data_IF_558104593694
#
_entry.id   IF_558104593694
#
_cell.length_a   1.000
_cell.length_b   1.000
_cell.length_c   1.000
_cell.angle_alpha   90.00
_cell.angle_beta   90.00
_cell.angle_gamma   90.00
#
_symmetry.space_group_name_H-M   'P 1'
#
loop_
_entity.id
_entity.type
_entity.pdbx_description
1 polymer ?
#
# COMPACT_ATOMS: atom_id res chain seq x y z
N UNK A 1 18.38 10.46 5.88
CA UNK A 1 17.15 10.87 7.05
C UNK A 1 16.69 12.53 7.00
N UNK A 2 17.56 13.22 6.42
CA UNK A 2 17.58 15.21 5.72
C UNK A 2 16.37 14.94 5.53
N UNK A 3 15.85 14.34 4.29
CA UNK A 3 14.96 14.68 3.83
C UNK A 3 13.50 14.13 4.52
N UNK A 4 13.45 13.37 5.21
CA UNK A 4 12.20 13.03 5.75
C UNK A 4 12.31 13.53 7.67
N UNK A 5 13.36 14.68 7.84
CA UNK A 5 13.01 15.27 9.17
C UNK A 5 12.59 17.09 8.28
N UNK A 6 13.11 16.93 7.27
CA UNK A 6 12.16 18.31 6.63
C UNK A 6 10.70 18.52 6.79
N UNK A 7 10.62 16.92 5.68
CA UNK A 7 9.26 16.69 5.38
C UNK A 7 8.60 16.47 6.92
N UNK A 8 9.06 16.17 7.86
CA UNK A 8 8.05 16.13 8.96
C UNK A 8 8.46 17.61 9.68
N UNK A 9 9.35 17.91 10.04
CA UNK A 9 9.01 19.25 10.35
C UNK A 9 7.85 20.61 9.41
N UNK A 10 7.71 20.46 8.02
CA UNK A 10 6.80 20.33 7.04
C UNK A 10 5.42 20.91 7.61
N UNK A 11 5.57 19.35 7.82
CA UNK A 11 4.33 18.53 8.61
C UNK A 11 3.69 19.25 9.80
N UNK A 12 4.56 18.94 10.60
CA UNK A 12 4.49 19.35 12.12
C UNK A 12 3.96 20.92 11.95
N UNK A 13 4.70 22.24 11.40
CA UNK A 13 4.40 23.11 11.00
C UNK A 13 2.54 23.75 10.83
N UNK A 14 2.20 22.36 10.03
CA UNK A 14 1.11 22.51 9.76
C UNK A 14 -0.16 22.90 11.07
N UNK A 15 0.84 22.33 12.47
CA UNK A 15 0.22 22.56 13.34
C UNK A 15 -1.30 21.36 13.34
N UNK A 16 -2.07 21.47 13.86
CA UNK A 16 -3.60 20.32 13.84
C UNK A 16 -4.04 19.83 12.31
N UNK A 17 -3.46 20.45 11.56
CA UNK A 17 -3.90 20.36 10.08
C UNK A 17 -3.30 18.85 9.24
N UNK A 18 -4.15 17.93 9.59
CA UNK A 18 -3.80 16.35 9.49
C UNK A 18 -4.73 15.69 8.04
N UNK A 19 -5.79 16.83 7.97
CA UNK A 19 -7.25 16.38 6.78
C UNK A 19 -6.33 16.66 5.66
N UNK A 20 -6.81 16.21 4.66
CA UNK A 20 -7.14 17.25 2.95
C UNK A 20 -8.01 17.30 2.44
N UNK A 21 -8.93 18.10 2.51
CA UNK A 21 -10.31 17.70 2.32
C UNK A 21 -11.08 19.30 1.61
N UNK A 22 -11.18 18.87 0.13
CA UNK A 22 -11.54 20.26 -0.59
C UNK A 22 -10.97 20.88 -0.87
N UNK A 23 -9.70 20.34 -1.35
CA UNK A 23 -8.27 21.47 -1.95
C UNK A 23 -8.04 22.07 -0.59
N UNK A 24 -8.20 21.98 0.64
CA UNK A 24 -7.49 22.46 2.28
C UNK A 24 -7.09 21.45 3.26
N UNK A 25 -6.30 21.80 3.54
CA UNK A 25 -6.08 21.23 4.88
C UNK A 25 -6.70 21.81 5.83
N UNK A 26 -6.88 20.65 6.63
CA UNK A 26 -7.96 20.95 7.89
C UNK A 26 -7.92 19.92 9.31
N UNK A 27 -7.96 20.80 10.10
CA UNK A 27 -7.76 20.14 11.58
C UNK A 27 -8.99 18.83 11.26
N UNK A 28 -8.76 17.65 12.04
CA UNK A 28 -9.50 16.59 12.33
C UNK A 28 -10.97 17.47 13.37
N UNK A 29 -11.73 17.41 13.71
CA UNK A 29 -13.53 17.24 14.57
C UNK A 29 -13.16 16.44 15.79
N UNK A 30 -12.19 15.40 15.83
CA UNK A 30 -12.18 14.16 16.64
C UNK A 30 -11.50 14.39 17.83
N UNK A 31 -11.21 13.50 18.73
CA UNK A 31 -10.45 13.28 19.73
C UNK A 31 -9.49 12.25 19.92
N UNK A 32 -9.29 11.60 18.99
CA UNK A 32 -8.51 10.17 19.12
C UNK A 32 -7.27 10.55 18.15
N UNK A 33 -6.26 10.45 19.06
CA UNK A 33 -5.06 10.96 18.82
C UNK A 33 -4.02 9.60 18.17
N UNK A 34 -3.23 9.53 17.14
CA UNK A 34 -2.40 8.86 16.54
C UNK A 34 -0.94 8.98 16.79
N UNK A 35 0.07 7.86 16.80
CA UNK A 35 1.48 8.07 16.79
C UNK A 35 1.78 7.28 16.00
N UNK A 36 2.30 7.93 14.72
CA UNK A 36 3.20 7.11 13.49
C UNK A 36 4.86 6.79 14.50
N UNK A 37 4.64 5.69 14.83
CA UNK A 37 6.18 5.08 15.33
C UNK A 37 7.54 4.66 14.51
N UNK A 38 8.34 4.73 14.28
CA UNK A 38 9.59 4.61 13.68
C UNK A 38 9.67 3.07 14.26
N UNK A 39 9.41 1.96 13.26
CA UNK A 39 9.86 0.55 13.74
C UNK A 39 11.17 0.13 14.01
N UNK A 40 12.33 0.72 13.74
CA UNK A 40 13.67 0.42 13.66
C UNK A 40 14.33 1.01 15.19
N UNK A 41 13.36 2.29 15.71
CA UNK A 41 14.08 2.88 17.06
C UNK A 41 13.02 2.87 17.77
N UNK A 42 11.65 2.70 17.75
CA UNK A 42 10.31 2.99 18.49
C UNK A 42 10.18 4.46 18.93
N UNK A 43 10.45 5.22 18.04
CA UNK A 43 10.47 6.69 18.46
C UNK A 43 9.48 7.38 17.58
N UNK A 44 8.49 8.22 18.24
CA UNK A 44 7.22 9.03 17.74
C UNK A 44 7.93 9.75 16.30
N UNK A 45 7.48 9.20 15.50
CA UNK A 45 7.62 10.16 14.13
C UNK A 45 7.07 11.31 13.97
N UNK A 46 5.69 11.02 14.10
CA UNK A 46 4.50 12.18 13.87
C UNK A 46 3.33 11.79 15.18
N UNK A 47 2.86 12.72 15.51
CA UNK A 47 1.56 12.33 16.02
C UNK A 47 0.87 13.37 15.72
N UNK A 48 -0.97 12.71 14.88
CA UNK A 48 -2.15 13.77 14.58
C UNK A 48 -3.74 13.04 15.20
N UNK A 49 -4.63 14.11 14.98
CA UNK A 49 -5.66 13.74 15.31
C UNK A 49 -6.68 12.86 14.29
N UNK A 50 -7.08 11.75 14.35
CA UNK A 50 -7.61 10.89 13.09
C UNK A 50 -8.94 11.42 13.01
N UNK A 51 -9.54 11.26 11.90
CA UNK A 51 -10.75 12.14 11.59
C UNK A 51 -11.76 11.48 12.14
N UNK A 52 -13.03 12.55 12.16
CA UNK A 52 -14.10 12.29 12.81
C UNK A 52 -15.13 11.76 11.79
N UNK A 53 -16.22 11.44 12.57
CA UNK A 53 -17.35 10.78 11.49
C UNK A 53 -17.92 11.91 10.65
N UNK A 54 -17.81 13.24 11.48
CA UNK A 54 -18.05 14.51 10.62
C UNK A 54 -16.95 15.11 9.68
N UNK A 55 -15.66 14.61 9.57
CA UNK A 55 -14.92 15.16 8.99
C UNK A 55 -14.89 14.01 7.89
N UNK A 56 -15.16 12.86 8.14
CA UNK A 56 -15.77 11.92 6.79
C UNK A 56 -16.72 11.73 6.11
N UNK A 57 -18.16 13.11 6.28
CA UNK A 57 -19.13 13.16 6.11
C UNK A 57 -18.62 14.31 4.82
N UNK A 58 -17.99 15.20 5.79
CA UNK A 58 -17.30 16.51 4.76
C UNK A 58 -16.69 15.71 3.51
N UNK A 59 -15.71 14.69 3.97
CA UNK A 59 -14.63 14.61 2.46
C UNK A 59 -15.99 13.98 1.60
N UNK A 60 -16.65 12.97 1.91
CA UNK A 60 -17.74 12.04 0.79
C UNK A 60 -18.02 13.55 0.05
N UNK A 61 -19.13 14.21 0.52
CA UNK A 61 -20.02 15.49 0.62
C UNK A 61 -19.11 16.46 -0.73
N UNK A 62 -17.64 16.52 0.05
CA UNK A 62 -16.39 17.12 -1.20
C UNK A 62 -16.42 16.51 -2.85
N UNK A 63 -16.69 14.74 -2.49
CA UNK A 63 -16.11 13.97 -3.43
C UNK A 63 -17.18 14.02 -4.20
N UNK A 64 -18.59 13.83 -3.65
CA UNK A 64 -19.87 13.71 -4.36
C UNK A 64 -20.08 15.24 -5.22
N UNK A 65 -19.79 16.40 -4.80
CA UNK A 65 -20.47 17.44 -5.04
C UNK A 65 -19.05 17.57 -6.71
N UNK A 66 -18.24 17.37 -6.64
CA UNK A 66 -16.84 17.50 -7.57
C UNK A 66 -17.32 16.70 -8.76
N UNK A 67 -18.20 15.40 -8.12
CA UNK A 67 -17.95 14.43 -8.76
C UNK A 67 -19.14 14.89 -10.08
N UNK A 68 -20.89 15.16 -9.53
CA UNK A 68 -21.88 15.77 -9.64
C UNK A 68 -22.02 16.54 -10.53
N UNK A 69 -21.08 17.72 -10.26
CA UNK A 69 -21.17 19.53 -10.18
C UNK A 69 -19.76 19.82 -10.81
N UNK A 70 -18.75 19.41 -10.52
CA UNK A 70 -17.34 19.73 -10.53
C UNK A 70 -16.97 19.54 -12.26
N UNK A 71 -15.87 19.61 -12.63
CA UNK A 71 -14.99 20.10 -14.13
C UNK A 71 -14.19 18.68 -14.51
N UNK A 72 -14.35 17.73 -13.41
CA UNK A 72 -13.74 16.78 -13.81
C UNK A 72 -13.98 15.84 -14.23
N UNK A 73 -15.14 14.69 -14.16
CA UNK A 73 -15.77 13.73 -14.96
C UNK A 73 -15.78 14.48 -16.48
N UNK A 74 -16.20 15.47 -16.57
CA UNK A 74 -16.30 15.93 -17.75
C UNK A 74 -15.25 16.36 -18.56
N UNK A 75 -13.88 16.91 -18.33
CA UNK A 75 -12.92 16.91 -18.62
C UNK A 75 -12.65 15.99 -19.80
N UNK A 76 -11.77 16.18 -20.93
CA UNK A 76 -11.78 14.76 -21.67
C UNK A 76 -10.44 14.14 -21.51
N UNK A 77 -10.66 12.66 -22.20
CA UNK A 77 -9.12 12.05 -21.57
C UNK A 77 -7.82 12.84 -21.51
N UNK A 78 -7.78 13.69 -22.89
CA UNK A 78 -6.24 14.00 -22.67
C UNK A 78 -6.30 15.55 -21.78
N UNK A 79 -7.30 15.75 -21.51
CA UNK A 79 -7.46 17.14 -20.42
C UNK A 79 -6.97 16.87 -18.93
N UNK A 80 -7.43 15.33 -18.53
CA UNK A 80 -7.20 14.40 -17.32
C UNK A 80 -5.72 13.56 -17.85
N UNK A 81 -5.19 13.27 -18.85
CA UNK A 81 -3.64 12.89 -18.90
C UNK A 81 -2.73 13.94 -18.78
N UNK A 82 -2.83 15.32 -18.93
CA UNK A 82 -1.92 16.33 -18.85
C UNK A 82 -1.68 16.79 -17.20
N UNK A 83 -2.84 16.37 -16.71
CA UNK A 83 -2.85 16.98 -15.30
C UNK A 83 -2.14 15.62 -14.49
N UNK A 84 -2.28 14.49 -14.94
CA UNK A 84 -1.58 13.26 -14.08
C UNK A 84 -0.55 13.00 -14.42
N UNK A 85 -0.23 13.89 -15.43
CA UNK A 85 1.12 13.36 -15.66
C UNK A 85 2.12 14.95 -15.16
N UNK A 86 1.31 15.72 -14.70
CA UNK A 86 1.90 16.67 -13.77
C UNK A 86 1.75 16.33 -12.32
N UNK A 87 1.28 15.49 -11.94
CA UNK A 87 0.92 14.86 -10.56
C UNK A 87 2.03 13.99 -10.59
N UNK A 88 2.35 13.38 -11.55
CA UNK A 88 3.78 12.51 -11.75
C UNK A 88 5.28 13.09 -11.54
N UNK A 89 5.30 14.33 -12.07
CA UNK A 89 6.34 15.19 -12.40
C UNK A 89 6.66 15.81 -11.04
N UNK A 90 5.35 16.05 -10.24
CA UNK A 90 5.47 16.53 -8.56
C UNK A 90 6.25 15.22 -7.85
N UNK A 91 5.78 14.18 -8.31
CA UNK A 91 6.47 12.93 -6.88
C UNK A 91 7.84 12.89 -7.59
N UNK A 92 8.28 12.96 -8.72
CA UNK A 92 9.57 12.44 -9.12
C UNK A 92 10.50 13.70 -8.73
N UNK A 93 10.20 15.35 -8.35
CA UNK A 93 10.48 15.85 -7.69
C UNK A 93 11.04 15.71 -6.28
N UNK A 94 9.96 14.63 -5.86
CA UNK A 94 10.38 14.45 -4.28
C UNK A 94 10.18 13.08 -3.77
N UNK A 95 11.16 12.21 -4.31
CA UNK A 95 11.48 11.36 -4.56
C UNK A 95 12.34 10.36 -3.47
N UNK A 96 13.16 11.99 -2.96
CA UNK A 96 14.17 11.80 -1.78
C UNK A 96 13.10 11.47 -0.38
N UNK A 97 12.12 12.21 -0.53
CA UNK A 97 11.43 12.16 0.89
C UNK A 97 10.71 11.19 0.65
N UNK A 98 9.63 10.54 -0.15
CA UNK A 98 9.06 9.56 -0.33
C UNK A 98 9.74 8.47 0.20
N UNK A 99 10.66 8.19 -0.39
CA UNK A 99 12.13 7.03 0.03
C UNK A 99 11.99 7.07 1.23
N UNK A 100 12.33 8.28 1.94
CA UNK A 100 12.63 8.13 3.43
C UNK A 100 11.52 7.96 3.80
N UNK A 101 10.08 8.75 3.61
CA UNK A 101 9.18 8.62 4.63
C UNK A 101 8.85 6.95 4.72
N UNK A 102 8.76 6.16 3.55
CA UNK A 102 8.52 4.53 3.55
C UNK A 102 9.66 3.93 4.28
N UNK A 103 10.80 4.14 4.19
CA UNK A 103 12.13 3.69 5.02
C UNK A 103 11.56 3.56 6.64
N UNK A 104 11.29 4.90 6.86
CA UNK A 104 10.85 5.57 8.41
C UNK A 104 9.79 4.79 8.80
N UNK A 105 8.75 5.12 8.30
CA UNK A 105 7.28 4.93 9.11
C UNK A 105 7.10 3.41 8.63
N UNK A 106 8.34 2.41 7.65
CA UNK A 106 7.65 1.04 7.88
C UNK A 106 8.94 -0.21 8.20
N UNK A 107 10.04 0.45 7.41
CA UNK A 107 11.44 0.05 7.96
C UNK A 107 11.80 -1.08 6.92
N UNK A 108 11.53 -0.44 5.90
CA UNK A 108 11.51 -0.93 4.25
C UNK A 108 13.41 -0.38 4.18
N UNK A 109 14.24 -1.21 3.73
CA UNK A 109 15.41 -0.65 3.64
C UNK A 109 15.45 0.72 2.48
N UNK A 110 16.34 1.47 2.81
CA UNK A 110 16.37 2.67 2.02
C UNK A 110 16.43 2.58 0.21
N UNK A 111 17.87 1.58 -0.25
CA UNK A 111 17.76 0.86 -1.03
C UNK A 111 16.55 0.32 -1.93
N UNK A 112 15.57 -0.37 -1.12
CA UNK A 112 14.61 -0.92 -1.81
C UNK A 112 13.87 0.24 -1.75
N UNK A 113 12.89 1.11 -1.03
CA UNK A 113 12.35 2.17 -1.21
C UNK A 113 12.44 3.35 -1.94
N UNK A 114 13.66 3.65 -2.64
CA UNK A 114 13.97 4.22 -3.73
C UNK A 114 13.84 3.67 -4.58
N UNK A 115 14.19 2.89 -5.07
CA UNK A 115 13.56 1.72 -6.33
C UNK A 115 12.50 1.63 -6.11
N UNK A 116 11.28 1.22 -5.03
CA UNK A 116 10.35 0.82 -5.32
C UNK A 116 9.06 2.19 -5.33
N UNK A 117 9.60 3.26 -4.73
CA UNK A 117 8.71 4.57 -5.05
C UNK A 117 8.80 4.97 -6.11
N UNK A 118 9.48 4.33 -7.57
CA UNK A 118 9.43 5.17 -8.67
C UNK A 118 7.96 4.39 -9.49
N UNK A 119 7.45 3.34 -8.97
CA UNK A 119 6.35 2.83 -9.12
C UNK A 119 4.92 3.98 -9.14
N UNK A 120 5.33 5.08 -8.15
CA UNK A 120 4.32 5.71 -7.45
C UNK A 120 4.27 6.93 -8.65
N UNK A 121 4.92 7.73 -9.37
CA UNK A 121 5.39 8.36 -10.81
C UNK A 121 4.43 7.48 -11.76
N UNK A 122 5.27 6.68 -11.93
CA UNK A 122 5.09 6.00 -13.55
C UNK A 122 3.46 5.23 -13.61
N UNK A 123 2.71 5.06 -12.27
CA UNK A 123 1.41 4.46 -12.72
C UNK A 123 0.76 5.74 -13.54
N UNK A 124 1.01 7.56 -12.57
CA UNK A 124 0.28 8.24 -13.22
C UNK A 124 0.86 8.16 -14.55
N UNK A 125 1.90 8.55 -14.87
CA UNK A 125 2.05 8.62 -16.48
C UNK A 125 1.53 7.06 -17.36
N UNK A 126 1.32 6.02 -16.52
CA UNK A 126 0.80 4.79 -17.55
C UNK A 126 -0.94 4.98 -17.67
N UNK A 127 -1.18 5.87 -16.54
CA UNK A 127 -2.99 6.06 -16.68
C UNK A 127 -2.58 7.01 -17.26
N UNK A 128 -2.07 8.14 -17.46
CA UNK A 128 -2.66 9.22 -18.47
C UNK A 128 -2.43 8.98 -19.61
N UNK A 129 -1.21 7.92 -20.33
CA UNK A 129 -0.99 7.80 -21.58
C UNK A 129 -2.08 6.82 -21.94
N UNK A 130 -2.49 5.80 -21.30
CA UNK A 130 -3.79 5.09 -21.40
C UNK A 130 -4.65 5.09 -21.89
N UNK A 131 -5.10 6.29 -20.85
CA UNK A 131 -6.79 6.78 -20.93
C UNK A 131 -7.03 7.63 -22.62
N UNK A 132 -5.57 8.18 -23.27
CA UNK A 132 -5.88 9.11 -24.44
C UNK A 132 -5.78 8.04 -26.17
N UNK A 133 -5.44 6.81 -25.78
CA UNK A 133 -5.81 5.39 -26.53
C UNK A 133 -6.51 4.79 -26.98
N UNK A 134 -7.70 4.44 -25.16
CA UNK A 134 -8.48 3.87 -25.02
C UNK A 134 -10.01 4.71 -25.66
N UNK A 135 -10.83 3.57 -25.94
CA UNK A 135 -11.49 3.68 -26.65
C UNK A 135 -13.10 3.56 -25.43
N UNK A 136 -13.23 4.57 -24.93
CA UNK A 136 -14.11 4.73 -23.77
C UNK A 136 -15.76 4.63 -24.54
N UNK A 137 -16.20 4.88 -25.97
CA UNK A 137 -17.05 4.63 -26.89
C UNK A 137 -16.87 4.00 -28.14
N UNK A 138 -17.71 2.81 -27.81
CA UNK A 138 -17.06 1.72 -28.80
C UNK A 138 -18.40 1.69 -29.56
N UNK A 139 -18.93 2.03 -30.90
CA UNK A 139 -19.47 2.15 -31.90
C UNK A 139 -19.86 0.27 -32.18
N UNK A 140 -20.81 0.17 -32.09
CA UNK A 140 -21.50 -1.88 -32.83
C UNK A 140 -22.60 -1.87 -33.88
N UNK A 141 -22.38 -2.59 -34.74
CA UNK A 141 -23.28 -2.88 -35.24
C UNK A 141 -23.78 -3.60 -35.33
N UNK A 142 -25.33 -4.16 -34.75
CA UNK A 142 -26.04 -5.40 -34.62
C UNK A 142 -26.20 -6.58 -35.61
N UNK A 143 -26.48 -7.11 -35.86
CA UNK A 143 -26.78 -8.12 -37.22
C UNK A 143 -27.96 -8.08 -38.13
N UNK A 144 -28.96 -7.22 -37.30
CA UNK A 144 -30.12 -6.59 -38.13
C UNK A 144 -29.94 -5.30 -38.85
N UNK A 145 -28.57 -5.05 -38.60
CA UNK A 145 -28.35 -3.55 -39.09
C UNK A 145 -28.42 -2.66 -37.91
N UNK A 146 -29.01 -2.71 -36.86
CA UNK A 146 -28.97 -1.33 -36.02
C UNK A 146 -27.62 -1.20 -35.42
N UNK A 147 -27.53 0.30 -35.12
CA UNK A 147 -26.18 0.78 -34.28
C UNK A 147 -26.55 1.00 -33.15
N UNK A 148 -25.29 0.53 -31.98
CA UNK A 148 -25.40 0.87 -30.55
C UNK A 148 -24.18 1.47 -30.82
N UNK A 149 -23.62 2.06 -29.29
CA UNK A 149 -22.61 2.56 -28.33
C UNK A 149 -22.59 2.06 -27.15
N UNK A 150 -21.23 1.09 -27.00
CA UNK A 150 -20.93 0.84 -26.08
C UNK A 150 -20.18 2.05 -25.15
N UNK A 151 -20.76 3.10 -23.67
CA UNK A 151 -20.08 3.61 -23.42
C UNK A 151 -19.55 3.11 -21.92
N UNK A 152 -18.03 3.71 -22.22
CA UNK A 152 -17.26 3.58 -20.47
C UNK A 152 -17.59 4.48 -19.61
N UNK A 153 -18.08 5.36 -18.55
CA UNK A 153 -18.81 6.47 -17.67
C UNK A 153 -17.52 6.04 -16.40
N UNK A 154 -16.92 7.14 -15.64
CA UNK A 154 -16.59 6.80 -14.14
C UNK A 154 -17.54 6.48 -13.81
N UNK A 155 -17.04 5.90 -12.75
CA UNK A 155 -18.32 5.10 -11.45
C UNK A 155 -18.63 5.69 -11.00
N UNK A 156 -17.95 6.84 -10.70
CA UNK A 156 -18.50 8.16 -9.09
C UNK A 156 -17.12 8.07 -8.03
N UNK A 157 -17.79 8.13 -6.92
CA UNK A 157 -16.83 8.62 -5.95
C UNK A 157 -16.33 7.03 -5.14
N UNK A 158 -14.86 7.18 -5.31
CA UNK A 158 -14.14 5.94 -5.15
C UNK A 158 -13.77 6.11 -3.44
N UNK A 159 -13.87 4.97 -2.97
CA UNK A 159 -13.33 4.94 -1.43
C UNK A 159 -11.51 4.44 -1.99
N UNK A 160 -11.00 4.68 -1.25
CA UNK A 160 -9.04 4.06 -1.79
C UNK A 160 -8.75 3.92 0.02
N UNK A 161 -8.73 2.43 -0.14
CA UNK A 161 -8.78 2.12 1.58
C UNK A 161 -7.25 1.18 1.08
N UNK A 162 -6.46 1.37 1.87
CA UNK A 162 -4.93 0.80 1.79
C UNK A 162 -4.02 0.52 3.16
N UNK A 163 -3.52 -0.54 3.05
CA UNK A 163 -2.31 -0.83 3.87
C UNK A 163 -1.00 -0.25 4.61
N UNK A 164 -0.49 -0.56 5.77
CA UNK A 164 0.62 0.04 5.89
C UNK A 164 2.03 -0.19 5.15
N UNK A 165 1.88 -1.68 4.33
CA UNK A 165 3.37 -2.13 4.29
C UNK A 165 3.72 -1.62 3.10
N UNK A 166 2.92 -1.31 1.81
CA UNK A 166 3.65 -0.23 0.71
C UNK A 166 3.03 1.13 0.71
N UNK A 167 2.77 2.03 1.36
CA UNK A 167 1.73 2.37 1.70
C UNK A 167 1.38 3.78 0.44
N UNK A 168 2.43 4.74 -0.09
CA UNK A 168 1.93 5.16 -1.13
C UNK A 168 2.29 4.05 -2.43
N UNK A 169 2.61 3.02 -3.13
CA UNK A 169 2.07 2.39 -3.97
C UNK A 169 1.01 2.18 -4.24
N UNK A 170 0.48 1.92 -3.48
CA UNK A 170 -0.31 0.74 -3.53
C UNK A 170 -1.50 1.81 -3.18
N UNK A 171 -1.42 3.07 -2.77
CA UNK A 171 -2.46 4.50 -3.02
C UNK A 171 -2.57 4.56 -4.01
N UNK A 172 -0.86 4.54 -5.05
CA UNK A 172 -1.20 5.20 -6.65
C UNK A 172 -1.71 4.30 -7.29
N UNK A 173 -1.53 3.15 -6.83
CA UNK A 173 -2.51 1.81 -7.92
C UNK A 173 -3.91 2.21 -8.43
N UNK A 174 -4.77 2.94 -7.02
CA UNK A 174 -5.68 2.99 -6.78
C UNK A 174 -6.26 4.79 -7.37
N UNK A 175 -5.64 5.40 -6.54
CA UNK A 175 -6.02 7.04 -6.83
C UNK A 175 -5.43 6.95 -8.91
N UNK A 176 -4.44 6.97 -8.69
CA UNK A 176 -4.11 7.29 -10.19
C UNK A 176 -5.12 6.48 -11.24
N UNK A 177 -5.49 5.28 -11.36
CA UNK A 177 -6.87 4.60 -11.80
C UNK A 177 -7.77 5.11 -12.02
N UNK A 178 -7.78 5.40 -10.68
CA UNK A 178 -9.55 6.51 -10.17
C UNK A 178 -9.48 8.00 -10.99
N UNK A 179 -8.54 8.59 -10.95
CA UNK A 179 -8.74 9.63 -11.44
C UNK A 179 -8.62 9.74 -12.94
N UNK A 180 -7.94 9.01 -13.44
CA UNK A 180 -7.72 8.73 -14.88
C UNK A 180 -9.23 8.19 -15.85
N UNK A 181 -10.04 7.88 -15.15
CA UNK A 181 -11.46 7.12 -15.36
C UNK A 181 -12.29 8.47 -15.34
N UNK A 182 -11.97 9.50 -14.26
CA UNK A 182 -12.69 10.87 -14.49
C UNK A 182 -13.50 10.42 -12.77
N UNK A 183 -13.22 10.03 -11.98
CA UNK A 183 -13.84 9.50 -10.88
C UNK A 183 -13.45 10.55 -9.92
N UNK A 184 -14.10 10.73 -8.43
CA UNK A 184 -14.02 11.49 -7.30
C UNK A 184 -13.12 10.43 -6.47
N UNK A 185 -12.19 11.02 -5.46
CA UNK A 185 -11.49 10.05 -4.76
C UNK A 185 -11.46 9.90 -3.09
N UNK A 186 -12.17 9.58 -2.14
CA UNK A 186 -11.81 9.67 -0.82
C UNK A 186 -10.83 8.29 -0.02
N UNK A 187 -9.50 9.02 -0.22
CA UNK A 187 -8.42 7.99 0.31
C UNK A 187 -8.58 8.26 1.46
N UNK A 188 -8.39 6.58 2.06
CA UNK A 188 -7.84 6.48 3.73
C UNK A 188 -6.97 5.52 3.86
N UNK A 189 -5.67 5.77 3.94
CA UNK A 189 -4.54 5.17 4.24
C UNK A 189 -4.66 4.72 5.65
N UNK A 190 -3.37 3.78 5.51
CA UNK A 190 -3.42 3.16 7.35
C UNK A 190 -3.33 3.97 8.29
N UNK A 191 -3.75 3.92 9.04
CA UNK A 191 -3.07 5.33 10.48
C UNK A 191 -2.00 5.52 11.12
N UNK A 192 -1.08 4.21 10.27
CA UNK A 192 0.68 3.69 11.17
C UNK A 192 1.14 4.84 9.65
N UNK A 193 0.64 4.91 8.37
CA UNK A 193 1.95 5.01 8.05
C UNK A 193 1.28 6.55 6.60
N UNK A 194 1.23 7.45 7.24
CA UNK A 194 0.37 8.64 6.79
C UNK A 194 1.56 9.36 6.07
N UNK A 195 2.63 9.58 6.15
CA UNK A 195 3.65 10.47 5.88
C UNK A 195 3.71 10.55 4.23
N UNK A 196 3.93 9.45 3.58
CA UNK A 196 4.15 9.38 2.53
C UNK A 196 2.68 9.77 1.23
N UNK A 197 1.45 9.61 2.47
CA UNK A 197 -0.13 9.66 1.89
C UNK A 197 -0.35 11.44 1.77
N UNK A 198 0.32 12.66 2.45
CA UNK A 198 0.64 13.87 2.75
C UNK A 198 1.60 14.45 1.67
N UNK A 199 2.97 13.45 1.69
CA UNK A 199 3.32 14.03 0.39
C UNK A 199 2.66 14.09 -0.89
N UNK A 200 1.98 12.99 -1.39
CA UNK A 200 0.65 12.40 -2.55
C UNK A 200 -0.10 13.70 -2.13
N UNK A 201 -0.74 14.22 -1.28
CA UNK A 201 -1.91 14.98 -0.98
C UNK A 201 -1.07 16.79 -1.72
N UNK A 202 -0.09 17.01 -1.43
CA UNK A 202 0.90 18.17 -1.95
C UNK A 202 0.98 18.25 -3.25
N UNK A 203 1.81 16.68 -3.68
CA UNK A 203 1.63 16.72 -5.65
C UNK A 203 0.26 17.00 -6.28
N UNK A 204 -1.00 16.20 -5.77
CA UNK A 204 -2.05 16.43 -6.60
C UNK A 204 -2.55 17.33 -6.10
N UNK A 205 -2.71 18.62 -5.69
CA UNK A 205 -2.96 19.95 -5.39
C UNK A 205 -2.00 20.67 -6.17
N UNK A 206 -0.86 20.82 -6.16
CA UNK A 206 0.52 21.50 -6.90
C UNK A 206 -0.01 20.91 -8.36
N UNK A 207 -0.23 19.83 -8.68
CA UNK A 207 -0.70 19.42 -9.69
C UNK A 207 -1.43 19.72 -10.52
N UNK A 208 -2.92 20.81 -9.34
CA UNK A 208 -3.85 21.46 -10.06
C UNK A 208 -5.15 20.66 -10.47
N UNK A 209 -5.32 19.52 -9.42
CA UNK A 209 -6.13 18.74 -9.56
C UNK A 209 -7.52 19.26 -8.82
N UNK A 210 -8.86 19.51 -9.31
CA UNK A 210 -9.85 20.63 -8.65
C UNK A 210 -10.05 19.93 -7.52
N UNK A 211 -10.57 20.83 -6.49
CA UNK A 211 -11.28 20.88 -5.18
C UNK A 211 -11.78 19.74 -5.22
N UNK A 212 -11.67 18.78 -3.67
CA UNK A 212 -13.35 17.59 -3.45
C UNK A 212 -12.84 16.22 -4.63
N UNK A 213 -12.39 16.53 -5.78
CA UNK A 213 -11.78 15.41 -6.88
C UNK A 213 -10.84 14.17 -5.70
N UNK A 214 -9.94 14.65 -5.03
CA UNK A 214 -8.76 14.16 -3.92
C UNK A 214 -9.19 14.57 -2.47
N UNK A 215 -9.35 13.67 -1.82
CA UNK A 215 -9.63 13.97 -0.63
C UNK A 215 -8.91 12.63 0.59
N UNK A 216 -8.25 12.80 1.48
CA UNK A 216 -7.23 12.31 2.65
C UNK A 216 -7.69 12.31 3.72
N UNK A 217 -8.17 10.94 4.31
CA UNK A 217 -8.61 10.56 5.78
C UNK A 217 -7.49 9.60 6.34
N UNK A 218 -6.53 9.27 6.69
CA UNK A 218 -5.82 8.79 6.88
C UNK A 218 -6.39 8.17 8.58
N UNK A 219 -6.50 7.09 9.06
CA UNK A 219 -7.92 6.87 9.84
C UNK A 219 -7.46 4.98 10.14
N UNK A 220 -8.63 4.55 10.86
CA UNK A 220 -8.37 3.38 11.29
C UNK A 220 -9.62 2.83 10.71
N UNK A 221 -10.19 1.45 11.64
CA UNK A 221 -11.46 1.44 11.67
C UNK A 221 -13.07 1.76 10.85
N UNK A 222 -13.23 2.57 12.08
CA UNK A 222 -14.25 3.62 11.97
C UNK A 222 -14.42 4.11 10.69
N UNK A 223 -13.92 5.16 10.80
CA UNK A 223 -13.90 5.63 8.95
C UNK A 223 -14.08 4.70 7.84
N UNK A 224 -13.05 3.99 7.91
CA UNK A 224 -13.43 2.68 7.31
C UNK A 224 -14.33 2.16 7.32
N UNK A 225 -15.71 1.69 8.13
CA UNK A 225 -16.73 1.58 8.31
C UNK A 225 -17.98 2.23 7.48
N UNK A 226 -17.59 3.56 8.07
CA UNK A 226 -18.52 4.22 7.44
C UNK A 226 -18.61 4.71 5.44
N UNK A 227 -17.17 4.73 5.20
CA UNK A 227 -16.77 4.71 3.89
C UNK A 227 -17.58 3.66 2.87
N UNK A 228 -17.21 2.42 3.22
CA UNK A 228 -17.69 1.48 2.68
C UNK A 228 -19.15 1.25 2.76
N UNK A 229 -19.93 1.58 4.07
CA UNK A 229 -21.71 1.72 4.03
C UNK A 229 -22.22 2.88 3.47
N UNK A 230 -21.45 4.25 3.38
CA UNK A 230 -21.90 5.01 3.18
C UNK A 230 -22.73 4.94 0.99
N UNK A 231 -24.21 5.72 0.87
CA UNK A 231 -24.34 5.58 -0.26
C UNK A 231 -24.02 6.67 -1.19
N UNK A 232 -23.38 7.47 -1.03
CA UNK A 232 -22.96 8.32 -1.73
C UNK A 232 -21.36 7.91 -2.40
N UNK A 233 -20.50 6.66 -1.76
CA UNK A 233 -19.42 5.95 -2.53
C UNK A 233 -19.95 4.84 -3.42
N UNK A 234 -19.11 4.82 -4.54
CA UNK A 234 -19.78 4.61 -5.81
C UNK A 234 -19.22 2.93 -6.15
N UNK A 235 -17.73 3.21 -5.56
CA UNK A 235 -16.83 2.16 -5.49
C UNK A 235 -15.73 2.11 -3.79
N UNK A 236 -15.83 0.61 -3.86
CA UNK A 236 -14.75 0.20 -2.76
C UNK A 236 -13.77 -0.18 -3.15
N UNK A 237 -12.66 0.35 -2.80
CA UNK A 237 -11.46 -0.52 -3.64
C UNK A 237 -10.07 -0.67 -2.29
N UNK A 238 -10.24 -1.75 -1.69
CA UNK A 238 -9.43 -2.37 -0.69
C UNK A 238 -8.58 -3.04 -0.81
N UNK A 239 -7.20 -2.92 -0.05
CA UNK A 239 -5.97 -3.56 -0.19
C UNK A 239 -5.85 -3.76 1.04
N UNK A 240 -5.46 -5.12 1.76
CA UNK A 240 -5.45 -5.45 3.33
C UNK A 240 -6.03 -7.40 3.58
N UNK A 241 -6.30 -7.44 4.48
CA UNK A 241 -6.54 -8.72 4.80
C UNK A 241 -7.82 -9.17 4.34
N UNK A 242 -7.92 -10.77 4.08
CA UNK A 242 -8.82 -11.51 3.77
C UNK A 242 -10.05 -11.43 4.43
N UNK A 243 -9.69 -11.12 6.09
CA UNK A 243 -11.09 -11.44 7.08
C UNK A 243 -11.85 -9.98 7.02
N UNK A 244 -11.03 -8.50 6.92
CA UNK A 244 -11.36 -7.16 6.49
C UNK A 244 -12.11 -7.52 5.17
N UNK A 245 -11.34 -7.89 3.97
CA UNK A 245 -12.32 -8.03 2.52
C UNK A 245 -13.09 -8.43 2.95
N UNK A 246 -13.85 -9.58 3.14
CA UNK A 246 -15.28 -10.40 3.36
C UNK A 246 -15.55 -9.52 3.91
N UNK A 247 -16.04 -8.47 5.10
CA UNK A 247 -16.59 -7.37 5.65
C UNK A 247 -16.98 -6.58 4.55
N UNK A 248 -15.72 -5.99 4.54
CA UNK A 248 -16.31 -5.07 3.03
C UNK A 248 -17.00 -5.61 2.44
N UNK A 249 -16.78 -6.48 1.23
CA UNK A 249 -18.05 -7.03 0.50
C UNK A 249 -19.05 -7.55 1.10
N UNK A 250 -19.59 -7.42 2.16
CA UNK A 250 -20.69 -7.78 2.45
C UNK A 250 -21.44 -6.64 2.44
N UNK A 251 -20.39 -5.71 3.07
CA UNK A 251 -21.36 -4.02 3.26
C UNK A 251 -21.41 -3.33 1.97
N UNK A 252 -20.67 -3.88 1.02
CA UNK A 252 -20.64 -3.00 -0.31
C UNK A 252 -22.34 -4.02 -1.05
N UNK A 253 -22.05 -5.53 -1.04
CA UNK A 253 -23.49 -6.22 -1.52
C UNK A 253 -24.44 -5.90 -0.79
N UNK A 254 -24.79 -5.14 0.58
CA UNK A 254 -25.85 -5.14 0.92
C UNK A 254 -26.63 -3.52 0.16
N UNK A 255 -25.57 -2.92 -0.28
CA UNK A 255 -26.15 -1.39 -1.14
C UNK A 255 -25.84 -1.63 -3.14
N UNK A 256 -25.68 -2.91 -3.01
CA UNK A 256 -25.01 -2.86 -4.86
C UNK A 256 -23.57 -2.43 -5.12
N UNK A 257 -22.99 -1.94 -3.91
CA UNK A 257 -21.64 -0.79 -4.21
C UNK A 257 -20.31 -2.02 -5.61
N UNK A 258 -19.76 -1.15 -6.09
CA UNK A 258 -19.03 -1.81 -7.14
C UNK A 258 -17.38 -2.29 -5.41
N UNK A 259 -17.02 -3.36 -5.61
CA UNK A 259 -15.91 -3.56 -5.04
C UNK A 259 -15.00 -4.22 -5.41
N UNK A 260 -13.37 -4.02 -5.44
CA UNK A 260 -12.27 -4.25 -5.65
C UNK A 260 -11.41 -4.93 -4.70
N UNK A 261 -11.12 -6.07 -4.40
CA UNK A 261 -10.55 -7.09 -3.26
C UNK A 261 -9.16 -7.19 -3.50
N UNK A 262 -8.32 -6.59 -3.03
CA UNK A 262 -6.77 -7.32 -3.43
C UNK A 262 -6.27 -7.92 -1.79
N UNK A 263 -6.02 -9.09 -1.71
CA UNK A 263 -6.12 -9.43 -0.45
C UNK A 263 -4.80 -10.17 -0.35
N UNK A 264 -4.90 -10.82 1.44
CA UNK A 264 -3.59 -11.42 1.16
C UNK A 264 -3.36 -12.83 0.92
N UNK A 265 -1.96 -13.25 0.54
CA UNK A 265 -1.86 -15.05 0.26
C UNK A 265 -0.83 -15.64 0.88
N UNK A 266 -0.45 -16.65 0.37
CA UNK A 266 0.48 -17.90 0.42
C UNK A 266 0.80 -18.66 -0.51
N UNK A 267 1.61 -17.48 -1.45
CA UNK A 267 2.29 -17.55 -2.81
C UNK A 267 3.47 -18.75 -2.26
N UNK A 268 3.36 -19.88 -3.67
CA UNK A 268 4.51 -20.78 -3.66
C UNK A 268 5.86 -20.19 -4.64
N UNK A 269 6.93 -20.68 -3.84
CA UNK A 269 7.79 -20.66 -5.21
C UNK A 269 7.79 -22.14 -5.14
N UNK A 270 7.98 -22.80 -6.84
CA UNK A 270 8.61 -23.83 -7.09
C UNK A 270 9.40 -24.18 -8.11
N UNK A 271 10.48 -24.97 -6.97
CA UNK A 271 11.71 -25.34 -7.58
C UNK A 271 11.18 -26.66 -8.50
N UNK A 272 11.89 -27.22 -9.74
CA UNK A 272 11.51 -28.66 -10.86
C UNK A 272 13.03 -29.42 -10.22
N UNK A 273 13.05 -30.36 -10.46
CA UNK A 273 14.26 -31.40 -10.28
C UNK A 273 15.77 -30.90 -11.13
N UNK A 274 15.19 -30.24 -12.43
CA UNK A 274 16.29 -29.58 -13.37
C UNK A 274 17.01 -28.02 -12.97
N UNK A 275 16.48 -27.35 -12.03
CA UNK A 275 16.71 -25.67 -11.92
C UNK A 275 17.93 -26.16 -10.77
N UNK A 276 18.79 -24.98 -11.55
CA UNK A 276 20.79 -24.38 -10.93
C UNK A 276 20.32 -23.54 -9.54
N UNK A 277 20.04 -24.57 -8.39
CA UNK A 277 19.77 -23.67 -7.04
C UNK A 277 21.01 -22.56 -7.26
N UNK A 278 21.83 -22.69 -7.66
CA UNK A 278 23.10 -21.21 -7.04
C UNK A 278 22.14 -20.23 -8.28
N UNK A 279 21.53 -20.42 -9.29
CA UNK A 279 20.97 -19.33 -10.33
C UNK A 279 19.34 -19.04 -9.68
N UNK A 280 19.14 -19.78 -8.72
CA UNK A 280 17.54 -19.34 -8.26
C UNK A 280 17.45 -18.63 -7.11
N UNK A 281 18.57 -18.85 -6.12
CA UNK A 281 18.64 -18.17 -4.68
C UNK A 281 18.30 -16.97 -4.90
N UNK A 282 19.40 -15.96 -5.87
CA UNK A 282 19.28 -14.98 -6.08
C UNK A 282 18.07 -13.92 -6.10
N UNK A 283 17.13 -14.65 -6.85
CA UNK A 283 15.45 -14.18 -6.63
C UNK A 283 15.11 -14.74 -5.49
N UNK A 284 14.90 -15.91 -5.48
CA UNK A 284 14.14 -16.27 -4.55
C UNK A 284 14.38 -15.98 -2.87
N UNK A 285 15.35 -15.70 -2.76
CA UNK A 285 15.85 -15.23 -0.99
C UNK A 285 14.85 -13.59 -1.33
N UNK A 286 14.99 -12.83 -2.26
CA UNK A 286 14.69 -11.50 -1.82
C UNK A 286 13.57 -11.38 -2.22
N UNK A 287 12.83 -12.22 -2.76
CA UNK A 287 11.59 -12.53 -2.65
C UNK A 287 10.43 -13.60 -1.98
N UNK A 288 11.30 -13.90 -1.09
CA UNK A 288 10.52 -15.02 0.12
C UNK A 288 10.20 -13.63 1.27
N UNK A 289 11.27 -12.67 1.13
CA UNK A 289 10.99 -11.88 2.42
C UNK A 289 11.13 -10.24 2.42
N UNK A 290 10.82 -10.07 0.95
CA UNK A 290 10.72 -8.45 0.67
C UNK A 290 10.02 -7.92 2.38
N UNK A 291 10.38 -6.42 2.53
CA UNK A 291 10.42 -5.88 3.63
C UNK A 291 9.81 -6.69 4.73
N UNK A 292 11.00 -7.71 5.31
CA UNK A 292 10.80 -8.70 6.35
C UNK A 292 9.64 -9.29 6.49
N UNK A 293 9.24 -9.82 4.50
CA UNK A 293 8.18 -10.57 4.66
C UNK A 293 6.61 -9.83 4.56
N UNK A 294 6.47 -8.84 4.73
CA UNK A 294 5.28 -8.32 5.04
C UNK A 294 4.54 -7.61 3.65
N UNK A 295 4.67 -8.61 2.64
CA UNK A 295 4.32 -8.18 0.91
C UNK A 295 3.59 -9.17 0.57
N UNK A 296 2.43 -8.96 -0.17
CA UNK A 296 1.09 -9.95 -0.43
C UNK A 296 1.88 -11.10 -1.22
N UNK A 297 2.62 -10.98 -2.14
CA UNK A 297 3.11 -11.77 -3.27
C UNK A 297 4.55 -12.47 -2.71
N UNK A 298 4.57 -12.56 -1.52
CA UNK A 298 5.88 -12.93 -0.64
C UNK A 298 5.62 -14.57 -0.95
N UNK A 299 7.14 -15.26 -1.51
CA UNK A 299 7.09 -16.67 -1.72
C UNK A 299 7.40 -17.80 -0.27
N UNK A 300 6.00 -17.40 0.67
CA UNK A 300 6.23 -17.77 1.98
C UNK A 300 6.34 -19.43 1.65
N UNK A 301 6.06 -20.14 0.97
CA UNK A 301 6.10 -21.40 0.74
C UNK A 301 7.49 -22.00 -0.31
N UNK A 302 8.45 -22.67 -0.15
CA UNK A 302 9.07 -23.00 -1.30
C UNK A 302 8.96 -24.41 -1.26
N UNK A 303 8.14 -24.56 -2.13
CA UNK A 303 7.97 -26.55 -2.72
C UNK A 303 9.52 -26.82 -3.37
N UNK A 304 10.02 -27.78 -3.18
CA UNK A 304 11.01 -28.51 -3.92
C UNK A 304 11.17 -29.98 -4.02
N UNK A 305 11.62 -30.29 -4.33
CA UNK A 305 11.50 -32.21 -4.96
C UNK A 305 12.71 -33.03 -3.97
N UNK A 306 12.02 -33.70 -3.41
CA UNK A 306 12.25 -34.78 -1.97
C UNK A 306 13.14 -35.32 -2.12
N UNK A 307 13.94 -35.75 -3.34
CA UNK A 307 15.12 -35.97 -3.70
C UNK A 307 16.43 -34.66 -2.96
N UNK A 308 15.88 -33.90 -3.30
CA UNK A 308 16.93 -32.03 -3.39
C UNK A 308 15.99 -31.52 -2.02
N UNK A 309 15.60 -31.81 -1.24
CA UNK A 309 15.42 -31.30 -0.04
C UNK A 309 16.19 -30.79 0.58
N UNK A 310 17.21 -31.52 0.93
CA UNK A 310 18.30 -30.91 2.23
C UNK A 310 19.25 -30.33 1.43
N UNK A 311 19.65 -30.23 0.12
CA UNK A 311 20.86 -30.11 -0.51
C UNK A 311 19.97 -28.34 -0.46
N UNK A 312 19.24 -28.27 -1.04
CA UNK A 312 17.81 -26.74 -1.47
C UNK A 312 17.82 -26.36 -0.24
N UNK A 313 17.25 -26.93 0.88
CA UNK A 313 17.57 -26.39 2.54
C UNK A 313 18.61 -25.61 2.80
N UNK A 314 19.84 -26.38 3.22
CA UNK A 314 21.44 -25.65 3.00
C UNK A 314 21.46 -24.79 2.23
N UNK A 315 21.26 -24.72 1.35
CA UNK A 315 21.62 -23.67 0.29
C UNK A 315 20.60 -22.34 0.51
N UNK A 316 19.62 -22.48 1.05
CA UNK A 316 18.60 -21.84 1.29
C UNK A 316 18.83 -20.95 2.56
N UNK A 317 18.88 -21.84 3.45
CA UNK A 317 19.25 -21.48 5.09
C UNK A 317 20.74 -20.55 4.99
N UNK A 318 21.67 -21.20 3.90
CA UNK A 318 22.86 -20.50 4.29
C UNK A 318 23.11 -18.63 3.06
N UNK A 319 22.17 -19.00 2.54
CA UNK A 319 21.94 -17.62 1.42
C UNK A 319 20.94 -16.75 2.31
N UNK A 320 20.10 -17.18 2.94
CA UNK A 320 19.15 -16.30 4.27
C UNK A 320 20.00 -15.85 5.30
N UNK A 321 21.18 -16.62 5.59
CA UNK A 321 21.91 -16.09 6.92
C UNK A 321 22.87 -14.94 6.85
N UNK A 322 23.42 -14.96 5.42
CA UNK A 322 24.26 -13.64 4.65
C UNK A 322 23.28 -12.64 4.79
N UNK A 323 21.84 -12.43 5.17
CA UNK A 323 21.17 -11.20 4.62
C UNK A 323 21.40 -9.99 6.23
N UNK A 324 22.13 -9.18 6.12
CA UNK A 324 22.47 -8.48 7.30
C UNK A 324 21.11 -7.54 7.75
N UNK A 325 20.78 -7.78 9.06
CA UNK A 325 19.60 -7.02 10.12
C UNK A 325 20.18 -5.88 9.99
N UNK A 326 19.87 -4.53 10.40
CA UNK A 326 20.08 -3.80 11.09
C UNK A 326 19.07 -2.42 10.36
N UNK A 327 19.48 -1.28 10.82
CA UNK A 327 19.05 0.24 10.25
C UNK A 327 18.61 0.33 8.80
N UNK A 328 17.32 0.33 9.12
CA UNK A 328 17.05 0.63 7.42
C UNK A 328 17.86 1.49 6.43
N UNK A 329 18.15 2.67 7.13
CA UNK A 329 18.57 3.74 6.44
C UNK A 329 19.91 3.56 6.04
N UNK A 330 20.57 2.26 6.84
CA UNK A 330 22.39 1.68 6.62
C UNK A 330 22.40 1.47 4.81
N UNK A 331 23.24 2.10 4.57
CA UNK A 331 22.88 1.08 2.70
C UNK A 331 23.66 -0.21 2.77
N UNK A 332 24.06 -0.82 3.67
CA UNK A 332 24.53 -2.40 4.16
C UNK A 332 23.81 -3.11 4.53
N UNK A 333 22.46 -2.79 5.03
CA UNK A 333 21.35 -3.10 5.53
C UNK A 333 20.62 -3.94 4.76
N UNK A 334 20.47 -5.67 4.40
CA UNK A 334 19.99 -6.44 3.74
C UNK A 334 18.32 -6.51 4.03
N UNK A 335 17.98 -6.54 5.40
CA UNK A 335 16.40 -6.60 6.01
C UNK A 335 16.06 -6.00 7.30
N UNK A 336 14.78 -4.66 7.22
CA UNK A 336 14.79 -4.20 8.20
C UNK A 336 14.11 -4.68 8.99
N UNK A 337 13.61 -4.13 9.97
CA UNK A 337 12.27 -4.36 10.96
C UNK A 337 10.84 -4.93 10.54
N UNK A 338 10.18 -5.17 10.91
CA UNK A 338 8.52 -5.56 11.05
C UNK A 338 8.06 -3.99 11.19
N UNK A 339 6.90 -3.81 10.57
CA UNK A 339 6.62 -2.24 10.16
C UNK A 339 5.65 -1.81 11.95
N UNK A 340 5.58 -2.77 12.51
CA UNK A 340 4.06 -2.47 13.91
C UNK A 340 4.64 -3.26 14.68
N UNK A 341 4.61 -2.78 16.11
CA UNK A 341 4.96 -4.06 17.13
C UNK A 341 3.82 -5.30 17.41
N UNK A 342 2.71 -4.44 17.28
CA UNK A 342 1.19 -5.44 16.97
C UNK A 342 2.05 -6.81 15.68
N UNK A 343 2.65 -6.60 14.87
CA UNK A 343 2.63 -7.39 14.12
C UNK A 343 4.28 -8.35 14.11
N UNK A 344 5.22 -7.97 15.17
CA UNK A 344 6.57 -8.09 16.00
C UNK A 344 5.48 -9.51 16.91
N UNK A 345 4.44 -8.93 17.36
CA UNK A 345 3.95 -10.08 18.15
C UNK A 345 2.86 -11.81 17.41
N UNK A 346 2.23 -10.81 17.04
CA UNK A 346 1.66 -11.77 15.56
C UNK A 346 2.56 -12.78 15.00
N UNK A 347 4.10 -12.44 14.26
CA UNK A 347 5.23 -13.32 13.77
C UNK A 347 5.27 -14.32 14.75
N UNK A 348 5.51 -13.69 15.88
CA UNK A 348 6.10 -14.68 17.48
C UNK A 348 5.55 -15.36 17.18
N UNK A 349 3.92 -15.20 17.58
CA UNK A 349 3.15 -16.33 18.04
C UNK A 349 2.71 -17.16 17.18
N UNK A 350 2.57 -17.12 15.47
CA UNK A 350 2.85 -17.89 14.63
C UNK A 350 4.03 -19.27 14.58
N UNK A 351 5.61 -18.19 14.90
CA UNK A 351 6.68 -18.94 15.23
C UNK A 351 6.33 -20.33 16.68
N UNK A 352 6.00 -19.63 17.82
CA UNK A 352 5.41 -20.25 18.88
C UNK A 352 4.36 -21.33 18.42
N UNK A 353 3.19 -21.41 17.89
CA UNK A 353 2.63 -21.86 17.16
C UNK A 353 2.99 -22.91 16.26
N UNK A 354 3.92 -22.76 15.75
CA UNK A 354 4.56 -23.91 14.78
C UNK A 354 5.32 -24.59 15.34
N UNK A 355 6.42 -24.23 16.44
CA UNK A 355 7.14 -24.95 17.01
C UNK A 355 5.70 -26.32 17.91
N UNK A 356 5.25 -25.41 18.74
CA UNK A 356 4.25 -26.00 19.41
C UNK A 356 3.53 -27.44 18.53
N UNK A 357 2.92 -27.49 17.52
CA UNK A 357 2.47 -28.16 16.53
C UNK A 357 3.39 -29.43 16.02
N UNK A 358 4.76 -29.54 16.47
CA UNK A 358 5.95 -29.79 15.76
C UNK A 358 6.53 -29.56 14.49
N UNK A 359 6.80 -28.34 14.36
CA UNK A 359 6.72 -28.05 12.89
C UNK A 359 8.79 -28.12 13.18
N UNK A 360 9.34 -28.42 12.62
CA UNK A 360 11.33 -28.56 12.93
C UNK A 360 11.63 -26.73 12.82
N UNK A 361 11.89 -26.06 13.71
CA UNK A 361 12.76 -24.64 13.36
C UNK A 361 13.73 -24.93 12.68
N UNK A 362 14.55 -24.59 12.07
CA UNK A 362 16.01 -24.64 11.06
C UNK A 362 16.55 -23.22 11.77
N UNK A 363 16.15 -22.27 11.71
CA UNK A 363 16.73 -21.05 11.49
C UNK A 363 15.90 -20.29 11.98
N UNK A 364 16.45 -19.09 12.89
CA UNK A 364 15.85 -17.90 13.18
C UNK A 364 14.97 -18.03 14.51
N UNK A 365 13.55 -17.56 14.32
CA UNK A 365 12.22 -17.73 14.98
C UNK A 365 12.79 -16.78 16.43
N UNK A 366 13.83 -16.00 16.50
CA UNK A 366 13.67 -15.39 17.63
C UNK A 366 13.85 -14.01 17.24
N UNK A 367 14.13 -12.80 17.83
CA UNK A 367 14.55 -11.18 18.18
C UNK A 367 16.07 -11.41 17.82
N UNK A 368 16.73 -10.60 16.97
CA UNK A 368 18.25 -10.48 17.01
C UNK A 368 18.69 -10.03 18.07
N UNK A 369 19.94 -10.40 18.96
CA UNK A 369 20.71 -10.43 20.19
C UNK A 369 21.60 -8.82 19.87
N UNK A 370 21.77 -8.35 18.91
CA UNK A 370 22.57 -7.03 18.42
C UNK A 370 21.71 -5.88 17.94
N UNK A 371 20.42 -6.41 18.06
CA UNK A 371 19.53 -5.13 17.79
C UNK A 371 18.18 -5.19 18.66
N UNK A 372 18.62 -4.62 20.24
CA UNK A 372 17.73 -4.99 21.71
C UNK A 372 16.48 -4.06 21.08
N UNK A 373 16.81 -2.48 20.21
CA UNK A 373 15.46 -1.80 20.08
C UNK A 373 14.76 -2.20 18.71
N UNK A 374 13.55 -2.24 18.50
CA UNK A 374 13.07 -1.84 17.51
C UNK A 374 12.37 -3.07 16.85
N UNK A 375 11.53 -3.51 16.08
CA UNK A 375 10.49 -4.51 15.59
C UNK A 375 11.23 -5.62 14.48
N UNK A 376 12.39 -6.03 14.95
CA UNK A 376 13.34 -7.18 14.39
C UNK A 376 12.89 -8.55 14.47
N UNK A 377 12.88 -9.16 13.85
CA UNK A 377 12.57 -10.92 14.01
C UNK A 377 13.75 -11.57 12.63
N UNK A 378 14.19 -12.58 13.36
CA UNK A 378 15.15 -13.12 12.58
C UNK A 378 14.41 -14.16 11.49
N UNK A 379 14.93 -14.01 9.55
CA UNK A 379 14.84 -14.67 8.98
C UNK A 379 14.45 -16.28 9.70
N UNK A 380 13.04 -16.93 9.43
CA UNK A 380 12.93 -17.68 9.90
C UNK A 380 12.80 -19.03 8.98
N UNK A 381 13.06 -20.01 9.25
CA UNK A 381 12.84 -21.49 8.33
C UNK A 381 12.26 -22.50 8.73
N UNK A 382 11.16 -22.55 8.47
CA UNK A 382 9.98 -24.36 8.87
C UNK A 382 9.90 -25.19 8.11
N UNK A 383 11.19 -26.23 7.78
CA UNK A 383 11.29 -27.25 6.99
C UNK A 383 9.70 -28.02 7.01
N UNK A 384 8.96 -28.52 6.01
CA UNK A 384 7.91 -29.46 6.48
C UNK A 384 8.30 -31.20 6.07
N UNK A 385 8.18 -31.54 6.88
CA UNK A 385 8.25 -32.87 6.24
C UNK A 385 6.86 -33.88 6.19
N UNK A 386 6.54 -34.47 5.26
CA UNK A 386 5.72 -35.11 4.82
C UNK A 386 5.35 -35.83 5.97
N UNK A 387 3.91 -35.44 6.51
CA UNK A 387 2.95 -36.24 7.48
C UNK A 387 3.60 -37.71 7.18
N UNK A 388 4.15 -38.39 8.13
CA UNK A 388 4.07 -40.15 7.20
C UNK A 388 2.50 -40.32 7.37
#
# INVERSE_FOLDING_TARGET
MEALSETLRGIAARGPLGLFIDGQWRASTGDRHVDVIAPHTEEVLLRYTEPSHADTEAAIAAARRAFDSGPWPQLSPQERSVVLKRVAEHLRARMPELAEAWTGQVGATIGFSKRASQQAPDLFDYYGDLITTHAFVEPRVRPNGGRVHVVQDPVGVVAAITPWNAPLVLLCYKVAAALAAGCTVVAKPSPETPIDAYILAECISAAGVPDGVFNLLPAGREVGEQLIRHPHVDKVTFTGSTQAGRLIGIACAERLARVGLELGGKSAAIVLEDADIAKVLPTLVPYSMPIAGQVCFSLTRVLVPAQRREEILQAYCAALSSVKLGDPFAADTGMGPLALGRQLERVQSYIAQGSAEGARLVMGGGRPAHLPRGFFVEPTVFPKSRRT
#
